data_IF_413597318932
#
_entry.id   IF_413597318932
#
_cell.length_a   1.000
_cell.length_b   1.000
_cell.length_c   1.000
_cell.angle_alpha   90.00
_cell.angle_beta   90.00
_cell.angle_gamma   90.00
#
_symmetry.space_group_name_H-M   'P 1'
#
loop_
_entity.id
_entity.type
_entity.pdbx_description
1 polymer ?
#
# COMPACT_ATOMS: atom_id res chain seq x y z
N UNK A 1 25.53 -48.91 36.60
CA UNK A 1 24.65 -47.44 36.06
C UNK A 1 23.94 -47.21 35.26
N UNK A 2 22.97 -47.86 35.09
CA UNK A 2 22.14 -47.74 33.80
C UNK A 2 21.93 -46.10 33.54
N UNK A 3 21.64 -45.38 32.11
CA UNK A 3 21.50 -44.46 31.68
C UNK A 3 19.93 -44.30 31.49
N UNK A 4 18.72 -43.16 32.03
CA UNK A 4 17.31 -43.14 31.59
C UNK A 4 17.79 -42.72 30.28
N UNK A 5 16.90 -43.01 29.27
CA UNK A 5 17.01 -42.78 28.13
C UNK A 5 15.88 -41.72 27.87
N UNK A 6 15.30 -41.03 28.58
CA UNK A 6 13.79 -40.42 28.25
C UNK A 6 13.83 -39.24 29.44
N UNK A 7 14.59 -38.11 28.88
CA UNK A 7 14.43 -36.87 28.98
C UNK A 7 13.74 -35.98 28.08
N UNK A 8 11.93 -35.90 28.13
CA UNK A 8 11.36 -35.87 27.23
C UNK A 8 11.14 -33.92 27.25
N UNK A 9 12.24 -33.65 27.97
CA UNK A 9 12.61 -31.92 27.70
C UNK A 9 13.93 -31.56 26.99
N UNK A 10 14.27 -32.81 26.74
CA UNK A 10 15.90 -32.47 25.28
C UNK A 10 14.66 -32.52 23.89
N UNK A 11 13.47 -32.55 23.97
CA UNK A 11 12.81 -32.67 22.36
C UNK A 11 12.28 -31.29 22.28
N UNK A 12 11.92 -30.11 23.02
CA UNK A 12 11.91 -28.68 22.74
C UNK A 12 12.47 -27.84 22.63
N UNK A 13 13.90 -28.32 22.22
CA UNK A 13 14.53 -27.13 22.20
C UNK A 13 15.09 -26.60 20.52
N UNK A 14 14.40 -27.66 19.58
CA UNK A 14 14.41 -27.46 18.49
C UNK A 14 13.32 -26.55 17.85
N UNK A 15 12.47 -25.97 18.28
CA UNK A 15 11.49 -25.28 18.18
C UNK A 15 11.67 -23.78 18.16
N UNK A 16 11.95 -22.97 17.32
CA UNK A 16 12.02 -21.64 17.06
C UNK A 16 11.25 -20.59 17.98
N UNK A 17 11.28 -20.16 18.61
CA UNK A 17 10.39 -19.12 19.09
C UNK A 17 9.08 -18.50 18.54
N UNK A 18 7.65 -19.25 18.89
CA UNK A 18 6.66 -18.90 18.40
C UNK A 18 6.60 -17.21 18.49
N UNK A 19 7.14 -16.39 17.84
CA UNK A 19 7.13 -14.98 17.31
C UNK A 19 8.13 -14.51 16.71
N UNK A 20 8.91 -14.73 15.88
CA UNK A 20 10.02 -14.41 15.33
C UNK A 20 9.94 -15.14 14.26
N UNK A 21 8.84 -14.28 12.99
CA UNK A 21 8.72 -14.80 11.66
C UNK A 21 10.22 -14.68 11.33
N UNK A 22 10.87 -15.54 10.84
CA UNK A 22 12.22 -15.97 10.56
C UNK A 22 11.56 -15.59 8.86
N UNK A 23 12.27 -15.14 8.15
CA UNK A 23 11.82 -14.35 6.60
C UNK A 23 12.11 -16.14 6.11
N UNK A 24 11.20 -16.63 5.12
CA UNK A 24 11.70 -18.04 4.08
C UNK A 24 12.75 -17.44 3.35
N UNK A 25 13.80 -18.16 3.74
CA UNK A 25 14.94 -18.67 3.39
C UNK A 25 14.78 -18.82 1.47
N UNK A 26 13.97 -19.19 0.41
CA UNK A 26 14.17 -19.61 -0.40
C UNK A 26 13.53 -18.21 -1.46
N UNK A 27 13.39 -16.92 -0.73
CA UNK A 27 13.57 -15.69 -1.71
C UNK A 27 12.27 -15.32 -2.04
N UNK A 28 11.40 -16.18 -1.76
CA UNK A 28 9.42 -16.16 -1.84
C UNK A 28 9.36 -15.01 -0.67
N UNK A 29 8.05 -14.41 -1.15
CA UNK A 29 7.28 -13.58 -0.62
C UNK A 29 6.65 -14.23 1.11
N UNK A 30 6.22 -14.19 2.00
CA UNK A 30 5.54 -14.48 3.02
C UNK A 30 4.19 -14.83 3.05
N UNK A 31 3.28 -15.50 3.02
CA UNK A 31 1.99 -15.53 2.89
C UNK A 31 1.25 -14.08 2.92
N UNK A 32 1.76 -13.55 4.41
CA UNK A 32 1.35 -12.48 4.47
C UNK A 32 1.60 -11.24 3.60
N UNK A 33 2.77 -11.76 3.49
CA UNK A 33 3.11 -10.33 2.07
C UNK A 33 2.12 -10.64 0.49
N UNK A 34 1.98 -11.86 0.37
CA UNK A 34 1.56 -11.86 -0.97
C UNK A 34 0.22 -11.77 -0.28
N UNK A 35 -0.92 -12.11 0.50
CA UNK A 35 -2.16 -11.36 0.76
C UNK A 35 -2.17 -10.13 0.47
N UNK A 36 -1.14 -9.12 1.12
CA UNK A 36 -1.44 -8.14 0.88
C UNK A 36 -1.01 -7.11 -0.09
N UNK A 37 0.00 -7.60 -1.04
CA UNK A 37 -0.27 -7.20 -2.35
C UNK A 37 -1.00 -7.84 -3.47
N UNK A 38 -2.08 -8.67 -2.81
CA UNK A 38 -3.39 -9.53 -3.47
C UNK A 38 -4.11 -8.28 -3.37
N UNK A 39 -4.78 -8.17 -2.19
CA UNK A 39 -5.44 -7.20 -1.21
C UNK A 39 -5.47 -5.76 -2.37
N UNK A 40 -3.77 -5.20 -2.25
CA UNK A 40 -3.61 -3.65 -2.49
C UNK A 40 -3.93 -3.94 -4.22
N UNK A 41 -3.59 -4.98 -5.01
CA UNK A 41 -3.99 -5.37 -6.13
C UNK A 41 -5.61 -4.71 -6.36
N UNK A 42 -6.21 -5.13 -5.40
CA UNK A 42 -7.68 -5.51 -5.64
C UNK A 42 -8.23 -4.06 -5.33
N UNK A 43 -7.33 -3.60 -4.22
CA UNK A 43 -7.85 -2.33 -4.49
C UNK A 43 -7.79 -1.05 -5.55
N UNK A 44 -6.77 -1.19 -5.96
CA UNK A 44 -6.27 -0.40 -7.14
C UNK A 44 -6.83 -0.74 -8.43
N UNK A 45 -7.57 -1.95 -8.74
CA UNK A 45 -8.79 -2.44 -9.53
C UNK A 45 -9.98 -1.41 -9.37
N UNK A 46 -10.43 -1.60 -7.84
CA UNK A 46 -11.66 -1.05 -7.63
C UNK A 46 -11.72 0.64 -7.81
N UNK A 47 -10.53 1.44 -7.82
CA UNK A 47 -10.48 2.57 -7.76
C UNK A 47 -9.92 3.26 -9.51
N UNK A 48 -9.90 2.29 -10.21
CA UNK A 48 -10.21 2.38 -11.69
C UNK A 48 -11.34 2.83 -11.97
N UNK A 49 -12.49 2.28 -11.59
CA UNK A 49 -13.86 2.70 -12.09
C UNK A 49 -13.92 4.20 -11.59
N UNK A 50 -13.41 3.71 -10.06
CA UNK A 50 -14.11 5.64 -9.35
C UNK A 50 -13.24 6.82 -9.75
N UNK A 51 -12.15 6.49 -10.22
CA UNK A 51 -11.08 7.06 -11.24
C UNK A 51 -11.99 7.60 -12.57
N UNK A 52 -12.66 6.77 -13.08
CA UNK A 52 -13.30 7.31 -14.51
C UNK A 52 -14.58 8.03 -13.93
N UNK A 53 -14.93 7.52 -12.66
CA UNK A 53 -16.33 9.10 -12.13
C UNK A 53 -16.01 10.00 -11.61
N UNK A 54 -14.73 10.24 -10.91
CA UNK A 54 -14.28 11.25 -10.94
C UNK A 54 -14.07 12.27 -11.95
N UNK A 55 -13.33 11.59 -13.04
CA UNK A 55 -12.93 12.31 -14.29
C UNK A 55 -14.25 13.06 -15.30
N UNK A 56 -15.02 12.03 -15.08
CA UNK A 56 -16.76 12.65 -15.77
C UNK A 56 -17.52 13.91 -14.65
N UNK A 57 -17.23 13.78 -13.39
CA UNK A 57 -17.52 14.73 -12.49
C UNK A 57 -16.39 16.04 -12.57
N UNK A 58 -15.57 15.62 -12.87
CA UNK A 58 -14.71 17.33 -13.43
C UNK A 58 -15.01 17.65 -14.73
N UNK A 59 -15.23 16.66 -15.90
CA UNK A 59 -16.02 17.37 -17.12
C UNK A 59 -17.14 17.95 -16.84
N UNK A 60 -18.33 17.30 -16.06
CA UNK A 60 -19.53 17.93 -15.43
C UNK A 60 -19.02 19.84 -14.96
N UNK A 61 -17.86 19.56 -13.64
CA UNK A 61 -17.65 20.46 -13.05
C UNK A 61 -17.38 22.08 -14.45
N UNK A 62 -16.47 21.56 -14.78
CA UNK A 62 -16.04 22.42 -15.86
C UNK A 62 -16.68 22.79 -17.06
N UNK A 63 -17.39 22.09 -17.44
CA UNK A 63 -18.85 22.93 -18.04
C UNK A 63 -19.97 23.57 -17.53
N UNK A 64 -20.25 23.63 -15.79
CA UNK A 64 -20.96 24.62 -15.42
C UNK A 64 -20.25 25.80 -14.63
N UNK A 65 -19.11 25.42 -14.23
CA UNK A 65 -18.32 26.73 -13.81
C UNK A 65 -16.87 26.46 -13.94
N UNK A 66 -16.00 27.38 -15.03
CA UNK A 66 -15.06 26.64 -14.96
C UNK A 66 -13.71 27.54 -14.40
N UNK A 67 -14.43 28.30 -13.54
CA UNK A 67 -13.58 29.59 -12.24
C UNK A 67 -13.79 29.04 -10.90
N UNK A 68 -14.05 27.41 -10.53
CA UNK A 68 -14.63 27.12 -9.25
C UNK A 68 -13.37 27.05 -8.44
N UNK A 69 -13.14 26.86 -7.32
CA UNK A 69 -12.55 27.10 -6.39
C UNK A 69 -12.01 25.49 -5.96
N UNK A 70 -12.84 24.50 -6.42
CA UNK A 70 -12.87 23.66 -6.04
C UNK A 70 -12.01 22.50 -7.68
N UNK A 71 -12.01 22.93 -8.45
CA UNK A 71 -11.42 22.73 -9.42
C UNK A 71 -9.97 21.92 -9.21
N UNK A 72 -9.10 22.82 -8.68
CA UNK A 72 -7.39 22.59 -7.99
C UNK A 72 -7.64 21.47 -7.50
N UNK A 73 -8.78 21.09 -6.45
CA UNK A 73 -8.16 20.08 -5.42
C UNK A 73 -9.30 19.19 -6.37
N UNK A 74 -10.37 18.63 -6.65
CA UNK A 74 -10.29 17.77 -7.63
C UNK A 74 -9.79 17.37 -9.19
N UNK A 75 -8.94 17.84 -9.67
CA UNK A 75 -7.65 17.87 -10.51
C UNK A 75 -6.79 16.92 -9.30
N UNK A 76 -5.95 17.45 -8.28
CA UNK A 76 -5.19 17.04 -7.83
C UNK A 76 -5.81 15.54 -7.28
N UNK A 77 -6.76 15.55 -6.90
CA UNK A 77 -7.56 14.30 -6.39
C UNK A 77 -7.49 12.87 -7.38
N UNK A 78 -7.78 13.18 -8.80
CA UNK A 78 -7.57 12.81 -9.81
C UNK A 78 -6.42 12.30 -10.60
N UNK A 79 -5.33 13.19 -10.36
CA UNK A 79 -3.88 12.96 -10.70
C UNK A 79 -3.42 12.05 -9.58
N UNK A 80 -3.77 12.37 -8.10
CA UNK A 80 -3.23 11.35 -6.72
C UNK A 80 -3.92 9.59 -7.19
N UNK A 81 -5.15 9.82 -7.77
CA UNK A 81 -5.83 8.38 -8.32
C UNK A 81 -5.39 8.04 -9.05
N UNK A 82 -4.97 8.69 -10.19
CA UNK A 82 -4.71 8.29 -11.48
C UNK A 82 -2.55 7.44 -10.76
N UNK A 83 -2.32 8.29 -10.49
CA UNK A 83 -1.30 8.12 -9.91
C UNK A 83 -0.79 6.62 -9.21
N UNK A 84 -2.11 6.48 -8.17
CA UNK A 84 -2.29 4.92 -7.55
C UNK A 84 -2.45 3.81 -8.09
N UNK A 85 -3.32 4.25 -9.55
CA UNK A 85 -3.67 3.11 -10.23
C UNK A 85 -2.33 2.41 -11.12
N UNK A 86 -1.99 3.40 -11.82
CA UNK A 86 -0.49 3.32 -12.44
C UNK A 86 0.52 2.50 -11.75
N UNK A 87 0.95 3.12 -10.62
CA UNK A 87 2.18 2.47 -10.00
C UNK A 87 1.11 1.64 -8.76
N UNK A 88 0.37 1.64 -8.07
CA UNK A 88 -0.43 0.30 -7.53
C UNK A 88 -0.39 -1.18 -8.59
N UNK A 89 -0.71 -0.73 -9.75
CA UNK A 89 -0.89 -2.19 -10.55
C UNK A 89 0.06 -3.06 -10.73
N UNK A 90 1.21 -1.53 -11.63
CA UNK A 90 2.50 -1.66 -11.85
C UNK A 90 3.18 -2.23 -10.62
N UNK A 91 3.47 -2.13 -9.52
CA UNK A 91 3.90 -2.38 -8.62
C UNK A 91 3.73 -3.51 -7.59
N UNK A 92 2.69 -4.10 -7.43
CA UNK A 92 2.05 -5.42 -7.02
C UNK A 92 2.27 -6.20 -7.81
N UNK A 93 2.23 -6.05 -9.01
CA UNK A 93 2.71 -7.09 -10.29
C UNK A 93 4.27 -7.33 -9.86
N UNK A 94 5.04 -6.43 -10.51
CA UNK A 94 6.49 -6.61 -10.07
C UNK A 94 7.19 -7.16 -8.82
N UNK A 95 6.32 -6.87 -7.41
CA UNK A 95 6.52 -7.44 -6.54
C UNK A 95 6.09 -8.99 -6.11
N UNK A 96 5.02 -9.17 -7.02
CA UNK A 96 4.34 -11.02 -6.98
C UNK A 96 5.44 -11.65 -8.14
N UNK A 97 6.20 -11.01 -9.06
CA UNK A 97 7.17 -11.12 -9.65
C UNK A 97 8.73 -10.92 -8.90
N UNK A 98 8.55 -10.90 -7.87
CA UNK A 98 10.16 -10.59 -7.04
C UNK A 98 10.94 -10.01 -7.64
N UNK A 99 10.78 -8.86 -8.33
CA UNK A 99 11.12 -7.82 -9.27
C UNK A 99 11.52 -6.65 -8.32
N UNK A 100 12.79 -6.14 -7.76
CA UNK A 100 12.99 -4.95 -6.88
C UNK A 100 12.55 -3.67 -6.94
N UNK A 101 12.36 -3.46 -8.42
CA UNK A 101 11.55 -2.32 -8.98
C UNK A 101 9.90 -1.98 -8.33
N UNK A 102 9.51 -3.08 -8.22
CA UNK A 102 7.93 -3.40 -7.23
C UNK A 102 8.44 -3.21 -6.28
N UNK A 103 9.43 -2.62 -4.97
CA UNK A 103 9.17 -1.77 -3.99
C UNK A 103 9.25 -0.43 -4.36
N UNK A 104 10.10 0.15 -5.22
CA UNK A 104 9.87 1.57 -5.78
C UNK A 104 8.80 1.91 -5.71
N UNK A 105 8.06 1.08 -6.79
CA UNK A 105 6.80 1.34 -7.09
C UNK A 105 5.39 1.61 -5.90
N UNK A 106 6.05 0.36 -4.83
CA UNK A 106 5.43 0.91 -3.75
C UNK A 106 5.17 1.34 -2.72
N UNK A 107 6.33 2.08 -2.95
CA UNK A 107 7.00 3.53 -1.79
C UNK A 107 6.25 4.58 -2.12
N UNK A 108 6.30 4.53 -4.10
CA UNK A 108 5.62 5.81 -4.65
C UNK A 108 3.95 5.67 -4.40
N UNK A 109 3.28 4.46 -4.70
CA UNK A 109 2.22 3.96 -4.27
C UNK A 109 1.60 4.73 -2.49
N UNK A 110 2.35 4.43 -1.70
CA UNK A 110 2.31 4.52 -0.56
C UNK A 110 2.44 6.27 -0.40
N UNK A 111 3.48 6.70 -0.96
CA UNK A 111 3.27 8.23 -1.13
C UNK A 111 1.81 8.69 -1.72
N UNK A 112 1.73 8.49 -3.02
CA UNK A 112 0.73 9.01 -3.41
C UNK A 112 -0.63 8.88 -2.50
N UNK A 113 -0.89 7.63 -2.17
CA UNK A 113 -1.98 7.58 -1.17
C UNK A 113 -1.65 8.16 0.00
N UNK A 114 -0.71 8.57 0.57
CA UNK A 114 -0.36 10.06 2.02
C UNK A 114 -0.93 11.20 0.99
N UNK A 115 -0.64 11.45 -0.17
CA UNK A 115 -1.18 12.75 -0.72
C UNK A 115 -2.56 13.15 -0.87
N UNK A 116 -3.13 11.80 -1.78
CA UNK A 116 -4.69 12.07 -1.90
C UNK A 116 -5.23 11.78 -0.38
N UNK A 117 -5.14 11.54 0.89
CA UNK A 117 -5.73 11.33 1.90
C UNK A 117 -5.29 13.24 2.27
N UNK A 118 -4.36 13.48 2.15
CA UNK A 118 -4.02 15.25 2.44
C UNK A 118 -5.21 16.18 1.89
N UNK A 119 -5.22 15.88 0.66
CA UNK A 119 -5.81 16.24 -0.99
C UNK A 119 -7.53 16.08 0.17
N UNK A 120 -7.98 14.92 0.22
CA UNK A 120 -9.31 15.10 0.50
C UNK A 120 -9.25 15.23 2.00
N UNK A 121 -8.88 15.83 2.73
CA UNK A 121 -8.71 16.39 4.21
C UNK A 121 -9.20 17.73 3.76
N UNK A 122 -8.33 18.33 3.28
CA UNK A 122 -8.72 19.75 2.49
C UNK A 122 -10.34 19.75 1.40
N UNK A 123 -10.15 19.05 0.71
CA UNK A 123 -11.20 18.89 -0.25
C UNK A 123 -12.61 19.02 0.62
N UNK A 124 -12.52 18.14 1.81
CA UNK A 124 -13.53 18.24 2.32
C UNK A 124 -14.22 19.44 3.54
N UNK A 125 -13.07 19.88 3.73
CA UNK A 125 -13.15 21.20 4.68
C UNK A 125 -14.07 22.06 3.61
N UNK A 126 -13.88 22.36 2.19
CA UNK A 126 -14.62 23.05 1.47
C UNK A 126 -16.26 22.66 0.96
N UNK A 127 -16.07 21.81 0.98
CA UNK A 127 -17.69 20.79 0.67
C UNK A 127 -18.28 20.95 2.00
N UNK A 128 -18.12 20.92 3.27
CA UNK A 128 -18.85 21.10 4.68
C UNK A 128 -18.96 22.41 4.81
N UNK A 129 -18.45 23.46 4.17
CA UNK A 129 -18.64 25.23 4.45
C UNK A 129 -20.81 25.19 3.75
N UNK A 130 -20.68 24.10 2.88
CA UNK A 130 -21.75 25.01 1.96
C UNK A 130 -23.33 23.72 2.66
N UNK A 131 -22.51 23.15 4.07
CA UNK A 131 -23.82 22.69 4.91
C UNK A 131 -24.37 23.91 5.69
N UNK A 132 -25.50 24.18 5.98
CA UNK A 132 -25.71 25.03 7.61
C UNK A 132 -25.09 24.51 9.09
N UNK A 133 -24.47 25.07 9.46
CA UNK A 133 -24.17 24.96 10.89
C UNK A 133 -25.39 24.23 11.55
N UNK A 134 -25.00 23.22 12.33
CA UNK A 134 -25.69 22.42 13.40
C UNK A 134 -26.54 21.41 12.51
N UNK A 135 -26.43 21.03 11.42
CA UNK A 135 -27.49 20.22 10.15
C UNK A 135 -26.52 18.64 10.58
N UNK A 136 -27.63 17.78 10.52
CA UNK A 136 -27.43 16.60 10.66
C UNK A 136 -26.93 16.01 9.66
N UNK A 137 -26.82 16.39 8.46
CA UNK A 137 -25.60 15.99 7.77
C UNK A 137 -24.41 16.69 7.26
N UNK A 138 -24.34 17.46 8.08
CA UNK A 138 -22.63 17.66 8.23
C UNK A 138 -21.74 16.98 9.30
N UNK A 139 -22.61 16.76 10.45
CA UNK A 139 -22.11 15.82 11.42
C UNK A 139 -22.46 14.41 10.77
N UNK A 140 -22.64 13.99 9.84
CA UNK A 140 -22.64 12.47 9.62
C UNK A 140 -22.11 12.66 8.69
N UNK A 141 -21.81 13.74 7.94
CA UNK A 141 -20.11 13.61 6.72
C UNK A 141 -18.89 13.81 7.72
N UNK A 142 -18.95 14.16 8.96
CA UNK A 142 -17.52 14.36 9.44
C UNK A 142 -17.18 13.10 10.28
N UNK A 143 -18.24 12.36 10.66
CA UNK A 143 -18.14 10.76 11.06
C UNK A 143 -17.87 9.70 9.52
N UNK A 144 -18.29 9.74 8.56
CA UNK A 144 -18.34 9.00 7.11
C UNK A 144 -16.76 9.34 7.28
N UNK A 145 -16.34 11.15 6.75
CA UNK A 145 -14.45 11.10 6.59
C UNK A 145 -13.83 10.51 7.82
N UNK A 146 -14.28 10.99 8.88
CA UNK A 146 -13.17 9.83 9.87
C UNK A 146 -13.23 8.25 9.66
N UNK A 147 -14.19 7.62 9.20
CA UNK A 147 -14.28 6.30 8.92
C UNK A 147 -13.41 5.69 8.00
N UNK A 148 -13.56 6.06 6.86
CA UNK A 148 -12.77 6.59 5.39
C UNK A 148 -11.59 6.24 5.58
N UNK A 149 -11.43 7.82 6.44
CA UNK A 149 -9.86 8.11 6.84
C UNK A 149 -9.12 6.89 7.85
N UNK A 150 -9.77 6.79 8.92
CA UNK A 150 -8.93 5.17 9.56
C UNK A 150 -8.86 4.55 8.80
N UNK A 151 -10.18 3.76 7.84
CA UNK A 151 -9.76 2.56 7.33
C UNK A 151 -8.69 2.78 6.12
N UNK A 152 -8.50 3.65 5.04
CA UNK A 152 -7.31 3.95 4.27
C UNK A 152 -5.99 4.10 4.72
N UNK A 153 -6.13 4.75 6.13
CA UNK A 153 -4.75 4.57 7.08
C UNK A 153 -4.30 3.63 7.73
N UNK A 154 -5.18 2.46 8.25
CA UNK A 154 -5.26 1.09 8.59
C UNK A 154 -4.43 0.34 7.47
N UNK A 155 -5.31 0.77 6.32
CA UNK A 155 -4.54 -0.59 5.15
C UNK A 155 -3.25 0.23 4.76
N UNK A 156 -2.73 1.67 4.80
CA UNK A 156 -1.47 2.60 4.35
C UNK A 156 -0.87 1.56 4.88
N UNK A 157 -0.98 1.63 6.46
CA UNK A 157 0.79 1.12 7.73
C UNK A 157 0.54 -0.12 7.27
N UNK A 158 -0.46 -1.14 7.26
CA UNK A 158 -0.22 -2.63 7.17
C UNK A 158 0.33 -2.73 5.34
N UNK A 159 0.05 -2.07 4.74
CA UNK A 159 1.10 -2.07 3.34
C UNK A 159 2.37 -1.81 3.36
N UNK A 160 2.29 -0.72 4.42
CA UNK A 160 4.03 -0.28 4.26
C UNK A 160 4.77 -0.94 5.41
N UNK A 161 4.29 -2.02 6.18
CA UNK A 161 4.85 -3.03 7.03
C UNK A 161 5.12 -3.75 5.81
N UNK A 162 3.88 -4.33 4.74
CA UNK A 162 4.86 -5.49 4.07
C UNK A 162 6.02 -5.43 2.95
N UNK A 163 5.62 -4.01 2.53
CA UNK A 163 6.79 -3.24 1.84
C UNK A 163 8.09 -3.58 2.43
N UNK A 164 8.01 -3.08 3.95
CA UNK A 164 9.41 -3.37 4.54
C UNK A 164 9.84 -4.88 5.14
N UNK A 165 8.75 -5.28 5.23
CA UNK A 165 9.34 -6.88 5.01
C UNK A 165 9.98 -7.27 3.49
N UNK A 166 9.21 -7.27 2.42
CA UNK A 166 9.84 -7.39 1.05
C UNK A 166 11.15 -6.85 1.24
N UNK A 167 11.37 -5.87 1.26
CA UNK A 167 12.58 -5.12 1.14
C UNK A 167 13.73 -5.71 1.83
N UNK A 168 13.28 -6.40 2.88
CA UNK A 168 14.12 -7.38 3.86
C UNK A 168 14.54 -8.56 3.20
N UNK A 169 13.57 -8.97 2.47
CA UNK A 169 13.93 -10.32 1.72
C UNK A 169 14.57 -10.52 0.01
N UNK A 170 14.01 -9.26 -0.63
CA UNK A 170 14.86 -8.85 -1.80
C UNK A 170 16.11 -8.43 -2.45
N UNK A 171 16.72 -8.29 -0.80
CA UNK A 171 18.25 -7.45 -1.17
C UNK A 171 19.10 -8.22 -1.72
N UNK A 172 19.03 -9.71 -1.56
CA UNK A 172 20.28 -10.72 -1.70
C UNK A 172 20.44 -11.19 -3.08
N UNK A 173 19.79 -10.83 -4.30
CA UNK A 173 20.04 -11.12 -5.62
C UNK A 173 20.98 -11.04 -6.51
N UNK A 174 21.30 -9.46 -6.06
CA UNK A 174 22.06 -8.93 -7.47
C UNK A 174 23.26 -8.09 -7.37
N UNK A 175 24.09 -8.74 -6.24
CA UNK A 175 25.96 -8.65 -5.98
C UNK A 175 26.48 -9.51 -5.87
N UNK A 176 26.43 -10.65 -5.35
CA UNK A 176 26.95 -11.51 -5.55
C UNK A 176 27.35 -12.20 -6.57
N UNK A 177 26.81 -12.32 -7.94
CA UNK A 177 27.04 -12.67 -8.89
C UNK A 177 27.56 -12.46 -10.08
N UNK A 178 28.43 -11.33 -9.83
CA UNK A 178 28.69 -10.33 -10.67
C UNK A 178 30.37 -10.29 -10.69
N UNK A 179 31.04 -11.02 -9.66
CA UNK A 179 32.34 -10.39 -9.44
C UNK A 179 32.79 -11.91 -9.06
N UNK A 180 32.46 -13.17 -9.94
CA UNK A 180 32.93 -14.26 -9.76
C UNK A 180 32.83 -14.70 -11.53
N UNK A 181 32.47 -13.77 -12.08
CA UNK A 181 32.69 -14.39 -13.47
C UNK A 181 33.28 -13.24 -14.39
N UNK A 182 34.07 -12.59 -13.34
CA UNK A 182 34.92 -11.61 -14.67
C UNK A 182 36.56 -12.01 -13.85
N UNK A 183 36.41 -13.30 -12.82
CA UNK A 183 37.76 -12.82 -12.79
C UNK A 183 38.69 -14.55 -12.71
N UNK A 184 37.77 -15.13 -13.79
CA UNK A 184 38.19 -16.34 -14.19
C UNK A 184 38.47 -16.18 -16.01
N UNK A 185 38.75 -15.21 -16.35
CA UNK A 185 38.85 -14.78 -18.16
C UNK A 185 40.67 -13.79 -17.47
N UNK A 186 41.68 -13.88 -17.12
CA UNK A 186 42.70 -13.79 -16.97
C UNK A 186 43.66 -14.59 -16.12
#
# INVERSE_FOLDING_TARGET
MSGDPFNPYLASQGQPPVGTSQPPADGRLSGFAKGMVIASLVFCCLRIPLLVLSCLGLVMLLREDPNNPIMKYVALEIGSAAGMAIFGVTGNILLLMGKRLGILFGWLLAACTVGSLIVGVLESDLQFQQFAPGSPERTGAWIGLGVVLAFRVSLLVMYVVALRIASRVLPSAGTSGQLTQHSSEF
#
